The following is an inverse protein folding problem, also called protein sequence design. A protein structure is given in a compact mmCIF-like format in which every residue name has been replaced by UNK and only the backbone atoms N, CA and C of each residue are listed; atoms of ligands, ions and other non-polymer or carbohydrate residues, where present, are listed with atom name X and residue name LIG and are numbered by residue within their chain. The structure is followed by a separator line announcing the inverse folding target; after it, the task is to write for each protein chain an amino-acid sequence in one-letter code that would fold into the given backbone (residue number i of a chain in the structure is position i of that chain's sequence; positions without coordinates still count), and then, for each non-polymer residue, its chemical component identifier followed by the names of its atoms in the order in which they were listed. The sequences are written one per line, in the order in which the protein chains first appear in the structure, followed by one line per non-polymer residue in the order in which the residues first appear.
data_IF_918029063167
#
_entry.id   IF_918029063167
#
_cell.length_a   1.000
_cell.length_b   1.000
_cell.length_c   1.000
_cell.angle_alpha   90.00
_cell.angle_beta   90.00
_cell.angle_gamma   90.00
#
_symmetry.space_group_name_H-M   'P 1'
#
loop_
_entity.id
_entity.type
_entity.pdbx_description
1 polymer ?
#
# COMPACT_ATOMS: atom_id res chain seq x y z
N UNK A 1 22.25 18.70 16.84
CA UNK A 1 22.46 17.11 16.03
C UNK A 1 23.33 16.56 15.25
N UNK A 2 23.92 15.44 15.20
CA UNK A 2 24.90 15.03 14.25
C UNK A 2 24.72 15.13 13.22
N UNK A 3 25.55 15.16 11.96
CA UNK A 3 25.77 15.26 10.64
C UNK A 3 26.37 14.44 10.20
N UNK A 4 27.14 13.52 10.84
CA UNK A 4 28.35 12.77 10.51
C UNK A 4 27.92 11.32 10.76
N UNK A 5 26.59 11.35 10.99
CA UNK A 5 26.60 9.48 11.86
C UNK A 5 25.01 9.11 11.27
N UNK A 6 24.26 7.66 10.96
CA UNK A 6 23.35 7.25 10.74
C UNK A 6 22.85 6.52 11.13
N UNK A 7 21.92 6.53 12.32
CA UNK A 7 21.22 5.40 13.18
C UNK A 7 20.09 5.21 12.56
N UNK A 8 19.86 3.84 12.26
CA UNK A 8 18.55 3.12 12.02
C UNK A 8 18.54 2.08 13.28
N UNK A 9 17.34 2.47 13.70
CA UNK A 9 16.46 1.78 14.77
C UNK A 9 15.25 0.70 14.29
N UNK A 10 14.66 -0.56 14.45
CA UNK A 10 13.69 -1.61 14.49
C UNK A 10 13.41 -2.30 15.54
N UNK A 11 12.10 -2.22 15.65
CA UNK A 11 11.93 -3.55 16.38
C UNK A 11 11.46 -4.85 15.69
N UNK A 12 11.74 -5.59 16.61
CA UNK A 12 12.10 -7.08 16.49
C UNK A 12 10.54 -8.08 16.30
N UNK A 13 9.42 -7.38 16.37
CA UNK A 13 8.37 -8.05 16.13
C UNK A 13 7.52 -8.04 14.61
N UNK A 14 6.93 -9.14 14.48
CA UNK A 14 6.90 -9.70 12.67
C UNK A 14 5.48 -10.53 13.12
N UNK A 15 4.87 -9.84 12.48
CA UNK A 15 3.49 -10.67 12.87
C UNK A 15 3.13 -11.02 11.16
N UNK A 16 2.89 -12.50 11.57
CA UNK A 16 2.74 -13.71 10.02
C UNK A 16 1.38 -14.11 10.48
N UNK A 17 0.69 -13.99 9.15
CA UNK A 17 -0.73 -14.32 9.21
C UNK A 17 -0.84 -15.67 8.22
N UNK A 18 -1.26 -16.73 8.86
CA UNK A 18 -1.51 -17.81 8.33
C UNK A 18 -2.76 -18.33 8.49
N UNK A 19 -3.50 -19.01 7.26
CA UNK A 19 -4.71 -19.68 7.42
C UNK A 19 -4.48 -20.58 7.57
N UNK A 20 -5.60 -20.74 8.89
CA UNK A 20 -6.06 -22.12 9.33
C UNK A 20 -7.24 -22.31 9.74
N UNK A 21 -7.66 -23.62 9.49
CA UNK A 21 -9.13 -24.02 9.00
C UNK A 21 -10.09 -22.75 8.99
N UNK A 22 -9.47 -22.30 7.57
CA UNK A 22 -10.46 -20.90 6.68
C UNK A 22 -10.47 -19.73 7.71
N UNK A 23 -9.93 -20.06 8.70
CA UNK A 23 -9.68 -18.33 9.38
C UNK A 23 -8.48 -17.97 9.77
N UNK A 24 -8.12 -16.22 9.34
CA UNK A 24 -6.60 -15.82 9.44
C UNK A 24 -6.41 -16.06 11.11
N UNK A 25 -5.37 -16.57 11.29
CA UNK A 25 -4.68 -16.91 12.44
C UNK A 25 -3.48 -15.92 12.40
N UNK A 26 -3.66 -14.78 13.46
CA UNK A 26 -2.32 -13.71 13.18
C UNK A 26 -1.19 -14.30 14.71
N UNK A 27 0.00 -14.99 14.24
CA UNK A 27 1.19 -15.04 15.12
C UNK A 27 2.27 -14.03 15.22
N UNK A 28 2.30 -13.49 16.62
CA UNK A 28 3.49 -12.72 16.74
C UNK A 28 4.58 -13.30 16.93
N UNK A 29 5.49 -13.13 16.13
CA UNK A 29 7.02 -13.57 15.79
C UNK A 29 7.72 -12.32 16.86
N UNK A 30 8.93 -13.36 17.39
CA UNK A 30 10.00 -12.42 17.88
C UNK A 30 11.13 -12.45 17.48
N UNK A 31 12.11 -11.40 17.29
CA UNK A 31 13.47 -12.02 16.93
C UNK A 31 13.68 -11.91 15.53
N UNK A 32 12.83 -11.17 14.52
CA UNK A 32 12.68 -11.31 13.56
C UNK A 32 13.88 -10.03 13.17
N UNK A 33 14.70 -10.06 12.05
CA UNK A 33 15.58 -9.13 11.94
C UNK A 33 15.67 -8.12 11.23
N UNK A 34 15.01 -6.90 11.21
CA UNK A 34 14.76 -5.71 10.67
C UNK A 34 16.14 -4.80 10.19
N UNK A 35 17.25 -5.07 10.41
CA UNK A 35 18.39 -4.00 10.35
C UNK A 35 19.55 -5.20 9.84
N UNK A 36 20.13 -4.66 8.93
CA UNK A 36 21.41 -5.39 7.90
C UNK A 36 22.15 -4.82 7.28
N UNK A 37 23.00 -4.89 7.61
CA UNK A 37 24.36 -4.03 7.29
C UNK A 37 24.50 -4.74 5.06
N UNK A 38 24.27 -3.65 4.56
CA UNK A 38 24.09 -4.38 3.22
C UNK A 38 25.70 -4.24 2.57
N UNK A 39 26.48 -3.61 2.82
CA UNK A 39 27.92 -3.53 2.53
C UNK A 39 28.83 -3.81 3.65
N UNK A 40 29.72 -4.96 2.61
CA UNK A 40 31.09 -5.11 4.28
C UNK A 40 31.92 -3.92 4.02
N UNK A 41 32.00 -3.37 2.96
CA UNK A 41 33.04 -2.43 2.21
C UNK A 41 33.27 -0.57 3.08
N UNK A 42 32.06 -0.23 2.58
CA UNK A 42 31.29 0.62 2.42
C UNK A 42 30.13 0.89 3.97
N UNK A 43 29.83 2.24 4.53
CA UNK A 43 29.18 2.32 5.71
C UNK A 43 27.93 2.31 4.91
N UNK A 44 27.47 1.28 4.50
CA UNK A 44 25.53 1.26 4.25
C UNK A 44 25.15 0.19 4.70
N UNK A 45 23.92 0.88 5.53
CA UNK A 45 22.99 0.00 6.39
C UNK A 45 21.63 -0.49 5.19
N UNK A 46 20.64 -1.45 5.47
CA UNK A 46 19.36 -1.51 4.89
C UNK A 46 18.67 -1.77 6.13
N UNK A 47 17.40 -1.20 6.11
CA UNK A 47 16.05 -1.81 7.21
C UNK A 47 15.04 -2.30 6.43
N UNK A 48 13.99 -2.65 6.68
CA UNK A 48 13.25 -3.37 6.68
C UNK A 48 12.07 -2.84 7.07
N UNK A 49 10.50 -2.99 6.79
CA UNK A 49 9.59 -2.44 7.13
C UNK A 49 8.30 -2.91 6.89
N UNK A 50 6.83 -2.83 6.96
CA UNK A 50 5.79 -3.19 6.07
C UNK A 50 5.69 -5.06 6.41
N UNK A 51 5.76 -5.74 5.05
CA UNK A 51 5.84 -7.15 4.82
C UNK A 51 7.65 -7.72 4.94
N UNK A 52 7.56 -8.84 5.95
CA UNK A 52 8.81 -9.64 6.33
C UNK A 52 9.32 -9.99 5.33
N UNK A 53 8.53 -10.66 3.97
CA UNK A 53 9.27 -11.44 3.09
C UNK A 53 8.10 -10.99 1.29
N UNK A 54 9.54 -11.46 0.68
CA UNK A 54 9.05 -11.37 -0.88
C UNK A 54 8.13 -12.40 -1.32
N UNK A 55 6.86 -12.70 -1.52
CA UNK A 55 6.40 -13.93 -2.44
C UNK A 55 7.09 -15.17 -1.52
N UNK A 56 7.06 -15.00 -0.48
CA UNK A 56 7.63 -16.45 0.86
C UNK A 56 8.93 -16.51 0.60
N UNK A 57 9.63 -15.98 0.16
CA UNK A 57 11.05 -15.62 0.56
C UNK A 57 11.36 -14.35 1.57
N UNK A 58 11.77 -14.92 2.85
CA UNK A 58 12.14 -13.74 3.70
C UNK A 58 13.04 -12.64 3.11
N UNK A 59 13.26 -11.54 3.38
CA UNK A 59 14.00 -10.30 2.78
C UNK A 59 15.31 -10.45 3.40
N UNK A 60 16.00 -11.26 4.60
CA UNK A 60 17.23 -11.48 5.04
C UNK A 60 18.21 -12.03 3.86
N UNK A 61 17.27 -12.89 3.01
CA UNK A 61 18.06 -14.56 2.09
C UNK A 61 18.36 -13.19 0.67
N UNK A 62 17.50 -12.47 -0.39
CA UNK A 62 17.85 -11.50 -0.85
C UNK A 62 18.96 -10.51 -0.12
N UNK A 63 18.89 -10.00 0.67
CA UNK A 63 19.99 -9.03 1.53
C UNK A 63 21.14 -9.66 1.88
N UNK A 64 21.54 -10.93 2.33
CA UNK A 64 22.63 -11.38 2.51
C UNK A 64 23.16 -12.12 1.44
N UNK A 65 22.21 -12.34 -0.03
CA UNK A 65 22.93 -12.97 -1.68
C UNK A 65 23.52 -11.55 -1.84
N UNK A 66 22.80 -10.64 -1.83
CA UNK A 66 23.47 -9.41 -2.33
C UNK A 66 24.91 -9.13 -2.18
N UNK A 67 24.91 -8.96 -0.55
CA UNK A 67 26.09 -8.33 -0.01
C UNK A 67 27.11 -9.21 -0.32
N UNK A 68 26.88 -10.71 -0.32
CA UNK A 68 27.86 -11.41 -0.99
C UNK A 68 28.18 -11.17 -2.42
N UNK A 69 27.55 -10.73 -2.97
CA UNK A 69 27.73 -10.37 -4.29
C UNK A 69 28.69 -9.61 -4.90
N UNK A 70 27.80 -8.24 -4.11
CA UNK A 70 28.85 -7.30 -4.35
C UNK A 70 30.66 -6.87 -3.42
N UNK A 71 30.66 -8.19 -2.72
CA UNK A 71 32.18 -8.48 -2.24
C UNK A 71 32.56 -7.38 -1.72
N UNK A 72 33.56 -6.59 -2.38
CA UNK A 72 34.65 -5.41 -1.74
C UNK A 72 34.08 -4.39 -2.56
N UNK A 73 33.22 -4.56 -3.96
CA UNK A 73 32.66 -3.29 -4.37
C UNK A 73 31.95 -2.28 -3.72
N UNK A 74 32.51 -0.90 -3.90
CA UNK A 74 31.75 0.17 -3.43
C UNK A 74 31.09 1.05 -4.64
N UNK A 75 30.10 1.69 -4.38
CA UNK A 75 29.19 2.91 -5.40
C UNK A 75 29.75 4.61 -4.70
N UNK A 76 29.57 5.25 -5.60
CA UNK A 76 30.39 6.34 -5.23
C UNK A 76 28.89 7.16 -4.76
N UNK A 77 27.62 7.08 -5.10
CA UNK A 77 26.98 7.62 -4.43
C UNK A 77 25.76 6.58 -3.79
N UNK A 78 25.07 6.66 -2.64
CA UNK A 78 24.68 5.89 -2.03
C UNK A 78 23.21 5.44 -2.81
N UNK A 79 22.59 6.34 -3.86
CA UNK A 79 21.55 5.58 -4.16
C UNK A 79 21.95 4.72 -5.57
N UNK A 80 22.78 4.22 -5.64
CA UNK A 80 23.30 3.29 -6.61
C UNK A 80 23.04 1.75 -6.03
N UNK A 81 23.13 2.32 -4.76
CA UNK A 81 23.04 0.72 -3.96
C UNK A 81 21.65 0.18 -4.07
N UNK A 82 20.52 0.86 -3.75
CA UNK A 82 19.14 0.26 -3.87
C UNK A 82 18.81 -0.45 -5.49
N UNK A 83 19.29 0.52 -5.91
CA UNK A 83 19.12 0.54 -7.74
C UNK A 83 19.75 -0.96 -8.24
N UNK A 84 20.99 -1.13 -7.51
CA UNK A 84 21.47 -2.07 -7.92
C UNK A 84 20.64 -3.64 -6.99
N UNK A 85 20.56 -3.46 -6.00
CA UNK A 85 19.61 -4.47 -5.05
C UNK A 85 18.28 -4.93 -5.49
N UNK A 86 18.06 -3.97 -6.30
CA UNK A 86 16.43 -4.49 -7.00
C UNK A 86 17.10 -4.95 -8.31
N UNK A 87 17.57 -4.59 -9.17
CA UNK A 87 18.23 -5.25 -9.94
C UNK A 87 18.70 -6.46 -9.86
N UNK A 88 19.35 -6.93 -8.64
CA UNK A 88 19.90 -8.34 -8.47
C UNK A 88 18.84 -8.87 -8.05
N UNK A 89 18.12 -8.60 -7.32
CA UNK A 89 16.42 -9.40 -6.61
C UNK A 89 15.72 -9.76 -8.10
N UNK A 90 15.13 -9.17 -8.82
CA UNK A 90 14.83 -9.08 -10.04
C UNK A 90 15.11 -10.33 -10.74
N UNK A 91 16.40 -10.35 -11.18
CA UNK A 91 17.23 -11.26 -11.60
C UNK A 91 17.88 -12.68 -10.63
N UNK A 92 16.94 -13.10 -9.58
CA UNK A 92 17.93 -14.10 -9.30
C UNK A 92 16.77 -14.99 -8.78
N UNK A 93 17.35 -16.03 -9.85
CA UNK A 93 16.66 -16.81 -10.12
C UNK A 93 16.54 -18.57 -9.39
N UNK A 94 17.79 -18.12 -8.10
CA UNK A 94 17.76 -18.96 -7.35
C UNK A 94 16.74 -19.05 -6.11
N UNK A 95 16.57 -17.56 -6.11
CA UNK A 95 15.85 -17.39 -5.29
C UNK A 95 14.36 -17.19 -5.42
N UNK A 96 13.82 -16.26 -6.72
CA UNK A 96 12.63 -16.20 -7.22
C UNK A 96 12.74 -17.19 -8.61
N UNK A 97 12.18 -18.44 -8.33
CA UNK A 97 12.10 -19.20 -9.87
C UNK A 97 10.86 -18.86 -10.70
N UNK A 98 11.26 -19.03 -11.63
CA UNK A 98 9.72 -19.18 -13.00
C UNK A 98 8.48 -19.51 -12.25
N UNK A 99 8.65 -20.32 -11.48
CA UNK A 99 7.53 -21.58 -11.06
C UNK A 99 7.31 -20.49 -9.73
N UNK A 100 8.11 -20.19 -9.08
CA UNK A 100 7.54 -19.28 -7.95
C UNK A 100 7.07 -17.91 -8.34
N UNK A 101 7.41 -17.49 -9.15
CA UNK A 101 7.00 -16.29 -9.99
C UNK A 101 5.56 -16.51 -10.47
N UNK A 102 5.24 -17.52 -11.32
CA UNK A 102 3.86 -17.69 -11.81
C UNK A 102 2.96 -18.08 -11.11
N UNK A 103 3.41 -19.35 -9.96
CA UNK A 103 2.26 -19.53 -8.76
C UNK A 103 1.81 -17.68 -7.92
N UNK A 104 2.76 -16.71 -7.97
CA UNK A 104 2.73 -15.48 -7.25
C UNK A 104 1.42 -15.14 -8.08
N UNK A 105 1.54 -14.96 -9.42
CA UNK A 105 0.58 -14.06 -10.45
C UNK A 105 -0.58 -14.93 -10.56
N UNK A 106 -0.62 -16.32 -10.43
CA UNK A 106 -1.68 -16.95 -10.12
C UNK A 106 -2.67 -16.71 -9.12
N UNK A 107 -1.73 -16.76 -8.13
CA UNK A 107 -2.81 -16.42 -6.69
C UNK A 107 -3.22 -14.78 -6.38
N UNK A 108 -2.53 -14.08 -7.50
CA UNK A 108 -3.04 -12.49 -6.86
C UNK A 108 -4.25 -12.32 -8.12
N UNK A 109 -3.58 -12.72 -9.48
CA UNK A 109 -4.90 -13.05 -10.42
C UNK A 109 -6.26 -14.04 -10.10
N UNK A 110 -6.26 -14.80 -9.40
CA UNK A 110 -6.78 -15.79 -8.45
C UNK A 110 -7.88 -15.05 -7.74
N UNK A 111 -7.13 -14.30 -6.71
CA UNK A 111 -7.48 -13.58 -5.67
C UNK A 111 -8.87 -12.35 -6.31
N UNK A 112 -8.64 -11.89 -7.85
CA UNK A 112 -9.48 -10.94 -8.31
C UNK A 112 -10.73 -11.82 -8.36
N UNK A 113 -10.45 -13.20 -8.47
CA UNK A 113 -12.22 -13.51 -8.82
C UNK A 113 -13.53 -13.15 -8.16
N UNK A 114 -13.39 -13.56 -7.02
CA UNK A 114 -14.49 -13.34 -6.22
C UNK A 114 -15.12 -11.44 -5.96
N UNK A 115 -13.78 -10.82 -6.20
CA UNK A 115 -14.39 -8.99 -6.57
C UNK A 115 -14.84 -9.01 -7.85
N UNK A 116 -14.57 -9.65 -8.70
CA UNK A 116 -14.71 -10.23 -10.10
C UNK A 116 -16.26 -10.14 -10.27
N UNK A 117 -16.76 -11.47 -9.84
CA UNK A 117 -17.80 -11.92 -9.69
C UNK A 117 -18.65 -10.67 -8.81
N UNK A 118 -18.44 -10.50 -7.55
CA UNK A 118 -19.27 -9.01 -6.86
C UNK A 118 -19.32 -7.65 -7.72
N UNK A 119 -18.62 -7.35 -8.24
CA UNK A 119 -18.58 -6.50 -9.57
C UNK A 119 -19.99 -7.04 -10.53
N UNK A 120 -20.40 -8.16 -10.96
CA UNK A 120 -21.22 -8.53 -11.57
C UNK A 120 -22.57 -8.77 -10.70
N UNK A 121 -22.39 -9.19 -9.44
CA UNK A 121 -23.38 -9.35 -8.71
C UNK A 121 -24.32 -8.00 -8.62
N UNK A 122 -23.08 -6.85 -8.20
CA UNK A 122 -23.50 -5.68 -8.01
C UNK A 122 -24.31 -5.09 -9.54
N UNK A 123 -23.81 -4.98 -10.50
CA UNK A 123 -24.78 -4.85 -12.04
C UNK A 123 -25.52 -5.90 -11.99
N UNK A 124 -26.03 -6.65 -11.53
CA UNK A 124 -27.39 -7.34 -11.56
C UNK A 124 -28.25 -7.05 -10.44
N UNK A 125 -28.24 -6.25 -9.38
CA UNK A 125 -28.75 -5.51 -8.08
C UNK A 125 -28.64 -7.07 -6.99
N UNK A 126 -27.59 -7.51 -7.16
CA UNK A 126 -27.88 -8.75 -6.08
C UNK A 126 -27.25 -8.61 -4.71
N UNK A 127 -27.45 -9.04 -3.64
CA UNK A 127 -27.33 -9.04 -2.48
C UNK A 127 -25.82 -10.04 -2.09
N UNK A 128 -26.20 -10.99 -3.26
CA UNK A 128 -24.73 -11.98 -2.26
C UNK A 128 -24.50 -12.40 -3.80
N UNK A 129 -23.05 -13.31 -3.63
CA UNK A 129 -22.47 -13.63 -4.98
C UNK A 129 -23.26 -14.91 -5.37
N UNK A 130 -23.58 -15.69 -4.65
CA UNK A 130 -24.71 -16.89 -4.79
C UNK A 130 -25.75 -17.40 -5.53
N UNK A 131 -26.24 -15.90 -5.75
CA UNK A 131 -27.66 -15.51 -6.34
C UNK A 131 -27.35 -15.54 -7.91
N UNK A 132 -25.89 -15.40 -8.18
CA UNK A 132 -25.68 -15.10 -9.65
C UNK A 132 -25.81 -17.25 -9.97
N UNK A 133 -26.08 -17.89 -9.49
CA UNK A 133 -26.33 -19.06 -9.97
C UNK A 133 -28.06 -18.66 -10.70
N UNK A 134 -28.81 -18.43 -10.01
CA UNK A 134 -30.29 -17.83 -10.27
C UNK A 134 -30.41 -17.40 -11.97
N UNK A 135 -29.40 -17.00 -12.74
CA UNK A 135 -29.51 -15.62 -13.42
C UNK A 135 -29.31 -16.25 -14.71
N UNK A 136 -30.61 -15.78 -15.77
CA UNK A 136 -30.30 -16.43 -17.25
C UNK A 136 -28.38 -15.83 -17.95
N UNK A 137 -28.34 -17.00 -18.97
CA UNK A 137 -26.83 -16.46 -19.75
C UNK A 137 -26.80 -15.01 -20.28
N UNK A 138 -27.81 -14.35 -20.68
CA UNK A 138 -27.92 -13.17 -21.32
C UNK A 138 -27.77 -11.77 -20.33
N UNK A 139 -28.47 -12.12 -19.15
CA UNK A 139 -27.90 -11.40 -18.38
C UNK A 139 -26.95 -11.22 -17.64
N UNK A 140 -26.20 -12.20 -17.53
CA UNK A 140 -24.68 -12.46 -17.06
C UNK A 140 -23.86 -11.73 -18.03
N UNK A 141 -24.09 -12.07 -19.27
CA UNK A 141 -23.40 -11.83 -20.99
C UNK A 141 -23.42 -9.59 -20.44
N UNK A 142 -24.93 -9.52 -20.56
CA UNK A 142 -25.15 -7.81 -20.39
C UNK A 142 -24.36 -7.39 -18.80
N UNK A 143 -24.23 -7.82 -17.73
CA UNK A 143 -23.53 -7.35 -16.58
C UNK A 143 -22.10 -7.31 -17.23
N UNK A 144 -21.21 -8.56 -17.61
CA UNK A 144 -20.34 -8.69 -17.82
C UNK A 144 -19.80 -7.28 -19.02
N UNK A 145 -20.12 -6.79 -19.93
CA UNK A 145 -20.47 -6.04 -20.73
C UNK A 145 -20.04 -5.00 -20.01
N UNK A 146 -21.21 -4.71 -18.50
CA UNK A 146 -21.00 -3.43 -17.93
C UNK A 146 -19.93 -3.68 -17.10
N UNK A 147 -19.39 -4.47 -17.00
CA UNK A 147 -18.09 -4.52 -16.09
C UNK A 147 -16.98 -4.53 -16.51
N UNK A 148 -16.89 -4.71 -18.21
CA UNK A 148 -15.63 -4.85 -18.82
C UNK A 148 -15.64 -3.26 -18.91
N UNK A 149 -16.30 -2.36 -19.61
CA UNK A 149 -16.29 -1.09 -19.32
C UNK A 149 -15.85 -0.42 -18.10
N UNK A 150 -16.67 -0.81 -16.67
CA UNK A 150 -16.34 -0.21 -15.90
C UNK A 150 -14.67 -0.30 -15.64
N UNK A 151 -13.94 -1.81 -16.43
CA UNK A 151 -12.57 -2.07 -15.98
C UNK A 151 -12.00 -1.51 -16.73
N UNK A 152 -12.22 -1.31 -18.37
CA UNK A 152 -11.65 -0.07 -18.88
C UNK A 152 -11.21 1.30 -18.86
N UNK A 153 -12.27 1.99 -17.63
CA UNK A 153 -12.50 3.06 -17.58
C UNK A 153 -11.14 3.20 -16.27
N UNK A 154 -11.12 1.81 -15.80
CA UNK A 154 -10.70 2.07 -13.84
C UNK A 154 -8.67 2.53 -14.55
N UNK A 155 -8.36 3.61 -13.67
CA UNK A 155 -6.93 3.66 -14.30
C UNK A 155 -5.72 3.08 -14.15
N UNK A 156 -5.17 2.86 -14.83
CA UNK A 156 -3.41 2.13 -15.20
C UNK A 156 -2.81 2.96 -13.93
N UNK A 157 -2.08 2.90 -12.84
CA UNK A 157 -1.05 3.31 -11.77
C UNK A 157 0.39 3.45 -13.12
N UNK A 158 0.78 4.52 -13.14
CA UNK A 158 1.66 5.00 -14.08
C UNK A 158 3.12 4.11 -13.48
N UNK A 159 3.09 3.17 -12.49
CA UNK A 159 4.32 1.93 -12.46
C UNK A 159 4.21 0.88 -13.35
N UNK A 160 3.07 0.50 -13.54
CA UNK A 160 2.29 -0.75 -14.37
C UNK A 160 1.94 -0.10 -15.82
N UNK A 161 2.33 -0.99 -16.88
CA UNK A 161 1.71 -0.93 -18.41
C UNK A 161 0.73 -1.62 -18.67
N UNK A 162 0.52 -1.94 -19.67
CA UNK A 162 -0.26 -2.96 -20.38
C UNK A 162 0.38 -4.33 -21.02
N UNK A 163 1.49 -3.76 -20.77
CA UNK A 163 2.71 -5.07 -21.01
C UNK A 163 1.93 -6.24 -20.19
N UNK A 164 2.25 -6.10 -18.45
CA UNK A 164 2.25 -6.34 -17.57
C UNK A 164 0.65 -7.10 -17.58
N UNK A 165 -0.60 -6.29 -18.06
CA UNK A 165 -1.42 -6.76 -18.13
C UNK A 165 -1.54 -8.01 -19.55
N UNK A 166 -1.14 -7.80 -20.40
CA UNK A 166 -0.97 -9.07 -21.70
C UNK A 166 -0.21 -10.21 -21.29
N UNK A 167 0.62 -9.79 -20.27
CA UNK A 167 1.45 -10.76 -19.24
C UNK A 167 0.46 -11.90 -18.08
N UNK A 168 -0.04 -11.11 -17.20
CA UNK A 168 -1.07 -12.08 -16.51
C UNK A 168 -2.20 -12.36 -17.20
N UNK A 169 -2.63 -11.86 -18.57
CA UNK A 169 -3.51 -12.59 -19.02
C UNK A 169 -2.54 -13.83 -19.76
N UNK A 170 -1.55 -13.90 -20.69
CA UNK A 170 -0.75 -14.78 -21.18
C UNK A 170 -0.36 -16.03 -20.44
N UNK A 171 0.07 -16.15 -19.17
CA UNK A 171 0.81 -17.09 -17.80
C UNK A 171 -0.15 -17.53 -17.34
N UNK A 172 -1.35 -16.93 -17.38
CA UNK A 172 -2.71 -17.04 -15.93
C UNK A 172 -3.97 -17.91 -16.41
N UNK A 173 -4.07 -17.88 -18.31
CA UNK A 173 -5.43 -17.76 -18.66
C UNK A 173 -5.88 -19.12 -18.73
N UNK A 174 -4.98 -20.04 -19.23
CA UNK A 174 -5.28 -21.66 -19.60
C UNK A 174 -5.65 -22.09 -18.33
N UNK A 175 -4.70 -21.54 -17.00
CA UNK A 175 -5.03 -22.81 -15.71
C UNK A 175 -5.75 -22.03 -14.96
N UNK A 176 -6.26 -21.17 -15.00
CA UNK A 176 -7.86 -20.39 -14.39
C UNK A 176 -8.87 -20.86 -15.32
N UNK A 177 -8.49 -20.70 -16.47
CA UNK A 177 -10.05 -21.53 -17.36
C UNK A 177 -10.06 -22.51 -16.90
N UNK A 178 -9.52 -23.59 -16.87
CA UNK A 178 -9.34 -25.36 -16.88
C UNK A 178 -10.16 -25.69 -15.40
N UNK A 179 -9.75 -25.01 -14.22
CA UNK A 179 -10.10 -24.77 -13.19
C UNK A 179 -11.74 -23.94 -12.80
N UNK A 180 -11.68 -22.98 -13.51
CA UNK A 180 -13.16 -22.27 -13.68
C UNK A 180 -14.37 -22.92 -13.26
N UNK A 181 -14.83 -23.88 -14.07
CA UNK A 181 -15.94 -24.99 -14.17
C UNK A 181 -16.17 -25.08 -12.18
N UNK A 182 -15.26 -25.62 -11.71
CA UNK A 182 -15.25 -26.09 -10.65
C UNK A 182 -15.10 -25.30 -9.68
N UNK A 183 -14.34 -24.15 -9.82
CA UNK A 183 -13.91 -23.29 -9.06
C UNK A 183 -14.84 -21.59 -8.60
N UNK A 184 -14.93 -21.24 -10.01
CA UNK A 184 -15.86 -20.00 -10.03
C UNK A 184 -17.34 -20.09 -9.65
N UNK A 185 -18.17 -19.61 -8.46
CA UNK A 185 -19.17 -19.70 -8.05
C UNK A 185 -20.08 -19.34 -9.52
N UNK A 186 -19.96 -18.29 -10.58
CA UNK A 186 -20.62 -17.88 -11.97
C UNK A 186 -20.66 -19.06 -12.66
N UNK A 187 -19.57 -20.27 -12.83
CA UNK A 187 -19.52 -21.58 -13.98
C UNK A 187 -20.05 -22.67 -13.20
N UNK A 188 -19.70 -22.76 -12.03
CA UNK A 188 -20.07 -24.19 -11.22
C UNK A 188 -21.20 -24.72 -11.41
N UNK A 189 -22.67 -24.38 -11.54
CA UNK A 189 -23.51 -25.25 -11.41
C UNK A 189 -24.37 -24.55 -13.48
N UNK A 190 -23.87 -23.69 -13.86
CA UNK A 190 -24.23 -23.42 -15.56
C UNK A 190 -23.18 -23.80 -16.39
N UNK A 191 -23.26 -25.13 -17.01
CA UNK A 191 -22.29 -25.56 -18.09
C UNK A 191 -22.68 -24.47 -19.28
N UNK A 192 -23.98 -23.98 -19.80
CA UNK A 192 -24.34 -22.73 -20.83
C UNK A 192 -23.36 -21.49 -20.37
N UNK A 193 -22.84 -21.65 -19.34
CA UNK A 193 -22.11 -20.18 -19.33
C UNK A 193 -20.60 -20.08 -19.70
N UNK A 194 -19.72 -21.29 -19.81
CA UNK A 194 -18.76 -22.01 -19.64
C UNK A 194 -18.18 -21.14 -21.35
N UNK A 195 -18.49 -20.90 -22.35
CA UNK A 195 -18.17 -19.80 -23.53
C UNK A 195 -18.31 -18.57 -23.00
N UNK A 196 -18.42 -18.18 -22.04
CA UNK A 196 -17.82 -16.81 -21.50
C UNK A 196 -16.67 -17.04 -20.13
N UNK A 197 -16.16 -18.08 -20.04
CA UNK A 197 -15.07 -18.16 -19.59
C UNK A 197 -13.86 -17.81 -20.11
N UNK A 198 -13.46 -17.92 -21.39
CA UNK A 198 -12.50 -16.72 -22.09
C UNK A 198 -12.30 -15.66 -22.12
N UNK A 199 -13.37 -14.77 -21.75
CA UNK A 199 -13.93 -13.63 -21.77
C UNK A 199 -13.70 -13.02 -20.03
N UNK A 200 -14.27 -13.65 -19.39
CA UNK A 200 -13.73 -13.40 -18.37
C UNK A 200 -12.55 -13.85 -17.53
N UNK A 201 -11.99 -14.43 -17.88
CA UNK A 201 -10.56 -14.87 -17.42
C UNK A 201 -9.24 -13.41 -17.83
N UNK A 202 -10.04 -13.08 -19.00
CA UNK A 202 -9.11 -12.37 -19.76
C UNK A 202 -9.39 -10.80 -18.83
N UNK A 203 -10.76 -10.65 -18.89
CA UNK A 203 -11.00 -9.41 -17.94
C UNK A 203 -10.82 -9.57 -16.26
N UNK A 204 -10.44 -10.84 -15.78
CA UNK A 204 -9.90 -10.82 -14.47
C UNK A 204 -8.33 -10.49 -14.24
N UNK A 205 -7.84 -10.99 -15.44
CA UNK A 205 -6.31 -10.42 -15.49
C UNK A 205 -5.82 -9.32 -15.00
N UNK A 206 -7.13 -8.57 -16.37
CA UNK A 206 -6.72 -7.09 -16.50
C UNK A 206 -7.56 -5.96 -15.08
N UNK A 207 -8.29 -6.96 -14.53
CA UNK A 207 -8.78 -6.18 -12.74
C UNK A 207 -7.58 -6.09 -12.43
N UNK A 208 -7.19 -7.71 -11.89
CA UNK A 208 -6.27 -7.83 -11.30
C UNK A 208 -5.15 -7.01 -11.34
N UNK A 209 -4.20 -6.87 -12.53
CA UNK A 209 -3.15 -5.50 -12.35
C UNK A 209 -3.89 -4.47 -12.39
N UNK A 210 -4.93 -3.48 -12.82
CA UNK A 210 -5.16 -2.69 -12.40
C UNK A 210 -6.22 -2.62 -10.64
N UNK A 211 -5.95 -3.55 -9.92
CA UNK A 211 -5.75 -3.32 -8.85
C UNK A 211 -4.95 -3.87 -7.89
N UNK A 212 -3.64 -3.62 -8.63
CA UNK A 212 -2.40 -4.31 -8.18
C UNK A 212 -1.91 -3.38 -6.47
N UNK A 213 -1.70 -2.75 -6.57
CA UNK A 213 -1.69 -1.93 -5.51
C UNK A 213 -2.38 -1.68 -4.42
N UNK A 214 -4.23 -2.15 -5.02
CA UNK A 214 -4.93 -2.52 -3.45
C UNK A 214 -4.51 -3.44 -2.70
N UNK A 215 -4.01 -5.00 -3.19
CA UNK A 215 -4.00 -5.79 -2.77
C UNK A 215 -2.58 -6.52 -2.29
N UNK A 216 -1.71 -5.86 -3.29
CA UNK A 216 0.17 -6.26 -3.24
C UNK A 216 0.47 -6.34 -1.60
N UNK A 217 1.26 -6.97 -1.33
CA UNK A 217 2.02 -6.54 0.06
C UNK A 217 2.78 -6.05 -0.21
N UNK A 218 3.14 -4.81 0.71
CA UNK A 218 4.16 -4.03 0.79
C UNK A 218 4.95 -3.73 1.45
N UNK A 219 6.62 -4.17 1.20
CA UNK A 219 7.78 -4.00 1.92
C UNK A 219 8.55 -2.63 1.73
N UNK A 220 8.41 -1.78 2.80
CA UNK A 220 9.69 -0.58 2.84
C UNK A 220 11.12 -1.08 3.20
N UNK A 221 11.59 -0.38 2.11
CA UNK A 221 12.90 -1.09 1.96
C UNK A 221 13.86 0.72 2.31
N UNK A 222 14.61 0.54 3.51
CA UNK A 222 15.23 2.14 3.75
C UNK A 222 17.00 1.33 3.41
N UNK A 223 17.71 2.13 2.74
CA UNK A 223 19.21 2.25 2.43
C UNK A 223 19.31 3.57 3.09
N UNK A 224 20.77 3.14 4.24
CA UNK A 224 21.03 4.54 4.27
C UNK A 224 22.37 4.52 5.16
N UNK A 225 23.37 5.36 4.71
CA UNK A 225 25.07 5.60 4.94
C UNK A 225 25.43 6.58 4.07
N UNK A 226 26.98 6.21 3.31
CA UNK A 226 27.41 7.32 2.49
C UNK A 226 28.11 6.41 1.10
N UNK A 227 27.64 6.96 0.30
CA UNK A 227 28.83 6.33 -1.01
C UNK A 227 29.82 6.77 -0.67
N UNK A 228 31.06 6.10 -1.57
CA UNK A 228 32.24 6.06 -1.43
C UNK A 228 32.63 7.67 -1.59
N UNK A 229 32.02 8.81 -2.23
CA UNK A 229 32.35 10.08 -2.63
C UNK A 229 31.33 11.17 -1.64
N UNK A 230 30.61 10.36 -1.11
CA UNK A 230 29.81 10.76 -0.17
C UNK A 230 30.14 11.76 0.88
N UNK A 231 29.82 12.51 1.18
CA UNK A 231 30.69 13.72 2.20
C UNK A 231 30.13 13.50 3.32
N UNK A 232 28.85 13.58 2.90
CA UNK A 232 27.58 13.57 4.49
C UNK A 232 26.30 12.21 3.69
N UNK A 233 25.95 11.83 5.16
CA UNK A 233 25.59 10.63 4.83
C UNK A 233 23.63 11.25 4.02
N UNK A 234 23.17 9.83 3.49
CA UNK A 234 21.87 9.60 2.45
C UNK A 234 20.73 9.06 3.28
N UNK A 235 19.45 8.80 3.01
CA UNK A 235 18.71 7.90 2.92
C UNK A 235 17.68 7.67 1.69
N UNK A 236 17.92 6.50 1.28
CA UNK A 236 17.23 5.88 0.62
C UNK A 236 16.21 5.42 0.79
N UNK A 237 14.48 5.60 0.86
CA UNK A 237 13.40 5.19 0.95
C UNK A 237 12.69 4.54 -0.71
N UNK A 238 12.35 3.12 -0.41
CA UNK A 238 11.59 2.49 -1.60
C UNK A 238 10.49 1.90 -0.71
N UNK A 239 9.20 1.39 -1.48
CA UNK A 239 8.23 0.63 -1.46
C UNK A 239 8.47 -0.34 -1.97
N UNK A 240 8.39 -1.99 -1.96
CA UNK A 240 8.56 -2.81 -2.87
C UNK A 240 6.89 -3.86 -2.71
N UNK A 241 6.66 -4.18 -4.00
CA UNK A 241 5.27 -4.45 -4.14
C UNK A 241 4.76 -6.13 -4.21
N UNK A 242 5.96 -6.47 -4.70
CA UNK A 242 6.62 -7.46 -5.38
C UNK A 242 6.33 -8.02 -6.86
N UNK A 243 7.14 -9.04 -7.74
CA UNK A 243 6.53 -9.49 -8.86
C UNK A 243 5.30 -9.72 -9.32
N UNK A 244 5.53 -9.15 -10.37
CA UNK A 244 4.28 -8.77 -11.48
C UNK A 244 4.61 -9.63 -12.67
N UNK A 245 4.60 -11.06 -12.68
CA UNK A 245 5.08 -11.93 -14.06
C UNK A 245 6.65 -11.85 -13.27
N UNK A 246 7.44 -11.97 -14.68
CA UNK A 246 9.41 -11.49 -14.82
C UNK A 246 9.39 -10.41 -13.90
N UNK A 247 8.42 -9.24 -13.46
CA UNK A 247 8.92 -7.87 -13.13
C UNK A 247 8.75 -7.73 -11.90
N UNK A 248 9.66 -6.94 -11.05
CA UNK A 248 9.51 -6.33 -10.26
C UNK A 248 9.39 -4.90 -9.61
N UNK A 249 7.98 -4.90 -8.95
CA UNK A 249 7.42 -3.87 -8.58
C UNK A 249 7.69 -3.11 -7.63
N UNK A 250 8.61 -2.10 -7.70
CA UNK A 250 9.16 -1.18 -6.70
C UNK A 250 8.73 0.50 -7.11
N UNK A 251 8.91 1.56 -6.21
CA UNK A 251 8.82 2.56 -6.36
C UNK A 251 9.71 3.52 -5.21
N UNK A 252 10.46 4.54 -5.76
CA UNK A 252 11.12 5.32 -4.82
C UNK A 252 10.31 6.07 -4.06
N UNK A 253 10.36 6.67 -2.91
CA UNK A 253 9.51 7.35 -1.92
C UNK A 253 9.76 8.84 -1.42
N UNK A 254 9.29 9.76 -1.61
CA UNK A 254 9.67 11.28 -1.06
C UNK A 254 10.40 11.38 0.23
N UNK A 255 10.35 10.47 0.60
CA UNK A 255 11.25 10.37 2.31
C UNK A 255 12.54 10.08 2.05
N UNK A 256 13.10 9.79 0.95
CA UNK A 256 14.42 9.81 0.14
C UNK A 256 15.15 11.00 0.41
N UNK A 257 16.08 11.34 1.50
CA UNK A 257 16.90 12.64 1.40
C UNK A 257 18.14 11.96 1.87
N UNK A 258 18.83 13.10 0.64
CA UNK A 258 20.57 13.78 1.10
C UNK A 258 21.02 14.56 1.99
N UNK A 259 21.85 14.40 2.67
CA UNK A 259 22.03 15.59 3.83
C UNK A 259 22.87 16.31 3.09
N UNK A 260 23.35 17.68 3.71
CA UNK A 260 24.35 18.37 2.91
C UNK A 260 24.70 19.65 4.22
N UNK A 261 25.59 20.77 3.91
CA UNK A 261 26.23 21.47 4.85
C UNK A 261 24.94 22.11 5.22
N UNK A 262 24.26 22.67 4.49
CA UNK A 262 23.14 23.23 4.44
C UNK A 262 21.67 22.62 4.89
N UNK A 263 21.67 21.25 4.88
CA UNK A 263 20.55 20.28 5.36
C UNK A 263 20.95 20.33 6.83
N UNK A 264 19.90 20.05 7.79
CA UNK A 264 19.61 19.69 9.20
C UNK A 264 19.74 17.78 9.02
N UNK A 265 20.26 17.76 10.37
CA UNK A 265 19.60 16.01 10.12
C UNK A 265 18.05 15.55 10.95
N UNK A 266 17.79 14.21 10.20
CA UNK A 266 16.42 14.38 9.85
C UNK A 266 16.10 12.78 10.85
N UNK A 267 15.10 13.26 11.18
CA UNK A 267 14.70 12.18 12.07
C UNK A 267 13.39 11.40 11.52
N UNK A 268 13.41 10.32 10.95
CA UNK A 268 12.47 9.55 10.10
C UNK A 268 11.77 8.32 10.09
N UNK A 269 10.12 8.28 10.78
CA UNK A 269 9.70 7.38 11.07
C UNK A 269 9.12 6.50 9.75
N UNK A 270 9.26 5.18 10.46
CA UNK A 270 8.63 4.30 9.53
C UNK A 270 7.36 3.06 10.08
N UNK A 271 7.32 2.68 11.15
CA UNK A 271 6.85 2.36 11.56
C UNK A 271 5.60 2.50 12.28
N UNK A 272 4.87 1.87 12.41
CA UNK A 272 2.87 2.37 12.93
C UNK A 272 2.72 3.76 13.69
N UNK A 273 2.47 4.83 13.09
CA UNK A 273 2.46 6.07 13.84
C UNK A 273 2.11 6.11 15.36
N UNK A 274 1.51 5.69 16.02
CA UNK A 274 1.08 6.11 17.14
C UNK A 274 2.08 5.59 18.22
N UNK A 275 3.24 4.88 18.42
CA UNK A 275 4.27 4.66 19.20
C UNK A 275 5.55 6.07 18.83
N UNK A 276 5.60 6.69 17.71
CA UNK A 276 6.75 6.92 17.37
C UNK A 276 5.94 8.61 17.05
N UNK A 277 4.63 8.66 17.48
CA UNK A 277 4.10 9.93 17.18
C UNK A 277 4.18 10.47 18.51
N UNK A 278 4.10 9.23 19.64
CA UNK A 278 4.09 9.62 21.15
C UNK A 278 5.83 10.16 21.69
N UNK A 279 6.50 9.49 20.82
CA UNK A 279 7.63 9.81 21.13
C UNK A 279 8.26 10.88 20.92
N UNK A 280 7.67 11.94 19.32
CA UNK A 280 8.35 12.75 18.55
C UNK A 280 7.08 13.93 19.50
N UNK A 281 6.26 13.99 19.79
CA UNK A 281 5.31 14.53 20.46
C UNK A 281 5.07 14.25 22.12
N UNK A 282 5.79 14.00 22.80
CA UNK A 282 5.82 13.86 24.07
C UNK A 282 4.22 13.06 24.38
N UNK A 283 3.76 12.71 24.02
CA UNK A 283 2.20 12.60 24.12
C UNK A 283 1.47 11.78 23.31
N UNK A 284 0.65 10.64 23.86
CA UNK A 284 0.17 10.06 22.10
C UNK A 284 -1.01 10.59 21.74
N UNK A 285 -1.30 10.22 20.66
CA UNK A 285 -1.94 10.72 19.83
C UNK A 285 -3.72 10.67 20.37
N UNK A 286 -3.84 9.47 20.98
CA UNK A 286 -5.03 9.40 21.81
C UNK A 286 -5.02 9.74 23.42
N UNK A 287 -3.94 10.06 24.08
CA UNK A 287 -4.19 10.90 24.75
C UNK A 287 -4.38 12.82 24.57
N UNK A 288 -3.84 13.45 23.51
CA UNK A 288 -3.89 13.88 23.15
C UNK A 288 -5.38 14.16 22.51
N UNK A 289 -6.03 13.50 21.85
CA UNK A 289 -7.66 13.77 21.49
C UNK A 289 -8.35 13.53 22.50
N UNK A 290 -8.17 12.94 23.52
CA UNK A 290 -9.15 12.77 24.91
C UNK A 290 -8.77 14.36 25.49
N UNK A 291 -7.33 14.72 25.59
CA UNK A 291 -7.11 16.22 25.79
C UNK A 291 -7.64 17.14 25.48
N UNK A 292 -7.87 17.38 24.03
CA UNK A 292 -8.33 17.97 23.48
C UNK A 292 -9.37 18.24 23.41
N UNK A 293 -10.56 17.17 23.20
CA UNK A 293 -12.16 17.15 23.71
C UNK A 293 -13.03 17.30 24.98
N UNK A 294 -12.03 16.71 25.63
CA UNK A 294 -12.11 17.59 27.24
C UNK A 294 -11.86 19.31 27.44
N UNK A 295 -10.89 20.01 26.80
CA UNK A 295 -10.39 21.24 26.42
C UNK A 295 -11.77 21.85 25.94
N UNK A 296 -12.11 21.20 24.69
CA UNK A 296 -12.97 21.95 23.98
C UNK A 296 -14.47 22.18 24.30
N UNK A 297 -14.77 20.80 25.10
CA UNK A 297 -16.04 20.74 25.94
C UNK A 297 -15.89 21.73 26.98
N UNK A 298 -14.88 22.13 27.99
CA UNK A 298 -14.71 22.96 28.95
C UNK A 298 -15.19 24.39 28.86
N UNK A 299 -14.55 24.86 27.09
CA UNK A 299 -14.58 26.13 26.81
C UNK A 299 -16.00 26.35 26.31
N UNK A 300 -16.33 25.16 25.63
CA UNK A 300 -17.76 25.34 25.13
C UNK A 300 -19.31 25.57 26.11
N UNK A 301 -18.77 25.09 27.77
CA UNK A 301 -19.47 24.57 28.79
C UNK A 301 -19.26 26.22 29.16
N UNK A 302 -18.07 26.93 29.27
CA UNK A 302 -17.88 28.19 30.16
C UNK A 302 -18.35 29.14 28.84
N UNK A 303 -18.25 28.89 28.01
CA UNK A 303 -19.14 29.96 26.77
C UNK A 303 -20.62 29.75 27.12
N UNK A 304 -21.14 28.75 27.22
CA UNK A 304 -22.56 28.78 27.41
C UNK A 304 -22.97 29.29 28.76
N UNK A 305 -22.37 28.64 29.53
CA UNK A 305 -22.45 29.60 30.96
C UNK A 305 -22.39 31.37 31.00
N UNK A 306 -21.68 31.96 30.31
CA UNK A 306 -21.30 33.56 30.02
C UNK A 306 -22.34 33.88 29.52
N UNK A 307 -22.91 32.71 27.90
CA UNK A 307 -24.04 33.17 27.64
C UNK A 307 -25.37 33.44 27.71
N UNK A 308 -25.64 32.52 28.70
CA UNK A 308 -26.66 32.41 29.75
C UNK A 308 -26.59 33.59 31.25
N UNK A 309 -25.63 33.99 31.58
CA UNK A 309 -25.70 35.00 32.53
C UNK A 309 -25.63 36.25 31.35
N UNK A 310 -25.17 36.37 30.66
CA UNK A 310 -25.57 37.57 30.13
C UNK A 310 -26.72 37.62 29.04
N UNK A 311 -27.85 36.75 28.97
CA UNK A 311 -29.03 36.86 28.86
C UNK A 311 -29.17 36.57 27.17
N UNK A 312 -28.36 36.37 27.01
CA UNK A 312 -27.81 36.00 24.89
C UNK A 312 -28.12 34.45 24.46
N UNK A 313 -28.82 34.20 23.38
CA UNK A 313 -29.25 33.04 22.73
C UNK A 313 -27.57 32.07 22.07
N UNK A 314 -27.62 31.19 22.01
CA UNK A 314 -26.32 30.24 21.09
C UNK A 314 -26.86 30.75 19.95
N UNK A 315 -25.76 31.38 19.15
CA UNK A 315 -26.00 31.49 17.95
C UNK A 315 -26.39 30.46 16.89
N UNK A 316 -26.28 29.24 16.88
CA UNK A 316 -26.34 27.93 16.15
C UNK A 316 -27.48 27.40 15.37
N UNK A 317 -28.48 27.77 15.67
CA UNK A 317 -29.63 27.49 14.72
C UNK A 317 -30.21 28.05 13.75
N UNK A 318 -29.76 29.38 13.15
CA UNK A 318 -30.33 29.99 11.98
C UNK A 318 -29.88 29.60 10.45
N UNK A 319 -30.44 29.21 10.03
CA UNK A 319 -30.68 28.91 7.97
C UNK A 319 -29.10 29.54 6.93
N UNK A 320 -28.86 30.36 8.13
CA UNK A 320 -27.84 31.05 7.57
C UNK A 320 -26.31 30.64 7.29
N UNK A 321 -25.77 29.90 7.81
CA UNK A 321 -24.52 29.86 8.15
C UNK A 321 -23.96 29.01 6.40
N UNK A 322 -24.80 27.81 6.13
CA UNK A 322 -24.77 27.35 4.94
C UNK A 322 -24.27 28.23 3.64
N UNK A 323 -24.45 29.66 3.67
CA UNK A 323 -24.30 30.31 2.83
C UNK A 323 -22.75 30.97 2.61
N UNK A 324 -22.25 31.21 3.88
CA UNK A 324 -20.95 31.36 4.35
C UNK A 324 -20.23 30.33 3.90
N UNK A 325 -19.85 29.41 3.78
CA UNK A 325 -19.23 28.25 3.93
C UNK A 325 -18.78 27.88 2.54
N UNK A 326 -20.08 27.74 1.57
CA UNK A 326 -20.08 27.69 -0.25
C UNK A 326 -19.24 29.17 -0.22
N UNK A 327 -19.18 30.47 -0.15
CA UNK A 327 -18.98 31.32 -0.39
C UNK A 327 -16.53 31.22 0.01
N UNK A 328 -16.30 30.56 0.79
CA UNK A 328 -15.18 30.18 1.42
C UNK A 328 -14.82 29.12 0.17
N UNK A 329 -15.45 28.26 -0.12
CA UNK A 329 -14.82 27.29 -0.60
C UNK A 329 -14.59 27.58 -2.29
N UNK A 330 -15.09 28.67 -2.76
CA UNK A 330 -14.92 29.30 -4.02
C UNK A 330 -13.23 30.58 -4.48
N UNK A 331 -12.81 30.72 -3.55
CA UNK A 331 -11.67 31.43 -3.56
C UNK A 331 -10.78 30.93 -2.91
N UNK A 332 -9.76 29.69 -3.17
CA UNK A 332 -8.45 29.60 -2.62
C UNK A 332 -7.33 29.85 -3.84
N UNK A 333 -6.26 30.62 -3.73
CA UNK A 333 -5.27 30.86 -4.68
C UNK A 333 -4.85 29.43 -4.67
N UNK A 334 -4.23 29.12 -6.02
CA UNK A 334 -2.87 27.46 -6.06
C UNK A 334 -1.98 28.30 -5.34
N UNK A 335 -1.47 27.18 -4.05
CA UNK A 335 -0.33 27.00 -3.57
C UNK A 335 -0.36 25.62 -2.45
N UNK A 336 0.09 24.73 -3.35
CA UNK A 336 1.64 24.06 -2.51
C UNK A 336 1.01 22.88 -1.65
N UNK A 337 0.20 23.42 -1.16
CA UNK A 337 -0.33 22.10 0.05
C UNK A 337 -1.26 21.21 -0.27
N UNK A 338 -1.04 20.20 0.15
CA UNK A 338 -1.71 18.46 0.07
C UNK A 338 -3.59 18.69 0.33
N UNK A 339 -4.41 18.46 -0.87
CA UNK A 339 -5.34 18.54 -0.22
C UNK A 339 -6.16 17.58 1.05
N UNK A 340 -5.16 16.67 1.52
CA UNK A 340 -5.78 16.20 2.58
C UNK A 340 -5.45 16.43 4.18
N UNK A 341 -4.18 17.51 3.86
CA UNK A 341 -4.12 18.37 5.40
C UNK A 341 -5.14 19.46 5.66
N UNK A 342 -5.43 19.94 4.80
CA UNK A 342 -6.64 21.14 5.00
C UNK A 342 -8.39 20.53 5.52
N UNK A 343 -8.45 19.35 4.94
CA UNK A 343 -9.75 18.68 5.12
C UNK A 343 -9.88 18.07 6.26
N UNK A 344 -8.87 17.85 6.92
CA UNK A 344 -8.64 17.03 7.99
C UNK A 344 -9.03 18.47 9.67
N UNK A 345 -7.90 19.73 9.10
CA UNK A 345 -8.13 20.63 10.13
C UNK A 345 -9.48 20.90 10.11
N UNK A 346 -10.27 21.05 9.57
CA UNK A 346 -11.44 22.12 8.90
C UNK A 346 -13.04 20.80 8.97
N UNK A 347 -12.48 19.84 9.02
CA UNK A 347 -13.43 18.87 9.92
C UNK A 347 -13.83 18.53 11.45
N UNK A 348 -12.15 19.42 12.17
CA UNK A 348 -12.36 18.84 13.74
C UNK A 348 -12.94 20.48 13.95
N UNK A 349 -13.49 21.57 13.50
CA UNK A 349 -13.80 23.00 13.65
C UNK A 349 -15.33 22.67 13.70
N UNK A 350 -15.87 21.65 12.99
CA UNK A 350 -17.31 21.89 12.61
C UNK A 350 -18.18 20.31 13.52
N UNK A 351 -17.64 19.91 14.22
CA UNK A 351 -18.62 19.09 15.69
C UNK A 351 -18.02 19.46 16.62
#
# INVERSE_FOLDING_TARGET
MSRTAVVLAADSATTVTSWKDGQPERRYFKGANKLFELSRSGPVGIMIYGSAGLQGVPWELPIKAFREDLGREQYDALKTYPERFFEFVEHNDKLFSAESKTDALFAMVGAAAYRLQLLIARKLELPQIEDLAGIGVADIEKALEAVEAYVEALPLDERLTEVDIASAAANTSEAIAAEAPTTINLFIQSAERHHLIPRFVNLLAKLAVKQFFAFADVTGIVVAGYGKEDYFPSLEVYECFGFLGERLIFSRNDDSQAMSASSPAVIQPFATTHMIDTFRMGVSLDVFGVMHEANMSALRDVGNKVLVECGAQTPYQTSGSKNWLQKCTNHTPTSGISRSAISMYFRCLVL
#
